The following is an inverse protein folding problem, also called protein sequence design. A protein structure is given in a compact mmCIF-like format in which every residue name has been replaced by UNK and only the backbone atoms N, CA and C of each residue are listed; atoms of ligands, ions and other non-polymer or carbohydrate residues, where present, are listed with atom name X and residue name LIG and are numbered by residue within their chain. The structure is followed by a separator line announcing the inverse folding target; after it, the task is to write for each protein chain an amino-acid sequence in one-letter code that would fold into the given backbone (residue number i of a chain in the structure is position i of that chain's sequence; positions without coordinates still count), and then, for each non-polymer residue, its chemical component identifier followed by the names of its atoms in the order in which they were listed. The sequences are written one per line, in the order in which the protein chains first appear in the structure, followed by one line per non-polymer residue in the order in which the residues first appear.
data_IF_206373707139
#
_entry.id   IF_206373707139
#
_cell.length_a   1.000
_cell.length_b   1.000
_cell.length_c   1.000
_cell.angle_alpha   90.00
_cell.angle_beta   90.00
_cell.angle_gamma   90.00
#
_symmetry.space_group_name_H-M   'P 1'
#
loop_
_entity.id
_entity.type
_entity.pdbx_description
1 polymer ?
#
# COMPACT_ATOMS: atom_id res chain seq x y z
N UNK A 1 13.89 0.04 -10.07
CA UNK A 1 13.02 0.99 -8.60
C UNK A 1 13.38 0.03 -7.63
N UNK A 2 13.38 0.89 -6.37
CA UNK A 2 13.59 0.06 -5.47
C UNK A 2 12.70 -0.31 -4.56
N UNK A 3 12.86 -1.57 -3.44
CA UNK A 3 10.96 -1.90 -2.81
C UNK A 3 11.25 -0.93 -1.53
N UNK A 4 10.20 -0.21 -1.53
CA UNK A 4 9.36 0.76 -0.17
C UNK A 4 9.03 -0.49 1.09
N UNK A 5 8.20 -0.79 0.69
CA UNK A 5 7.20 -1.55 1.59
C UNK A 5 6.60 -2.77 1.16
N UNK A 6 5.88 -3.55 1.85
CA UNK A 6 4.76 -4.71 1.49
C UNK A 6 3.82 -4.00 2.38
N UNK A 7 2.38 -3.74 1.32
CA UNK A 7 1.20 -3.81 2.21
C UNK A 7 0.30 -4.62 2.60
N UNK A 8 -0.21 -4.79 3.40
CA UNK A 8 -1.13 -5.92 4.53
C UNK A 8 -2.73 -5.10 4.56
N UNK A 9 -3.31 -5.92 4.25
CA UNK A 9 -5.18 -5.22 3.92
C UNK A 9 -5.17 -5.84 5.50
N UNK A 10 -6.24 -5.40 6.31
CA UNK A 10 -6.11 -5.39 7.83
C UNK A 10 -7.38 -5.22 7.98
N UNK A 11 -8.56 -5.73 9.06
CA UNK A 11 -9.63 -5.44 9.29
C UNK A 11 -9.17 -4.31 10.52
N UNK A 12 -8.76 -4.11 11.44
CA UNK A 12 -8.28 -3.32 12.50
C UNK A 12 -6.80 -3.38 12.57
N UNK A 13 -6.43 -2.00 12.50
CA UNK A 13 -5.05 -1.13 12.74
C UNK A 13 -4.29 -1.65 13.89
N UNK A 14 -5.44 -1.42 15.15
CA UNK A 14 -4.96 -1.68 16.95
C UNK A 14 -4.23 -3.45 16.85
N UNK A 15 -5.65 -3.72 16.72
CA UNK A 15 -5.29 -5.80 16.25
C UNK A 15 -4.63 -6.27 15.34
N UNK A 16 -4.34 -5.62 14.48
CA UNK A 16 -3.46 -6.06 13.51
C UNK A 16 -1.40 -5.71 14.14
N UNK A 17 -1.43 -4.76 14.79
CA UNK A 17 -0.47 -4.42 15.03
C UNK A 17 0.50 -5.51 15.90
N UNK A 18 -0.42 -6.28 16.83
CA UNK A 18 -0.13 -7.18 18.06
C UNK A 18 0.67 -8.41 17.78
N UNK A 19 0.28 -8.93 16.53
CA UNK A 19 1.16 -10.09 16.06
C UNK A 19 2.38 -9.90 15.53
N UNK A 20 2.20 -8.23 14.84
CA UNK A 20 3.40 -7.98 14.16
C UNK A 20 4.33 -7.98 15.31
N UNK A 21 4.22 -6.65 16.14
CA UNK A 21 5.01 -6.21 17.49
C UNK A 21 5.63 -7.42 18.08
N UNK A 22 5.08 -8.75 17.93
CA UNK A 22 5.54 -10.25 18.65
C UNK A 22 6.23 -10.87 18.05
N UNK A 23 6.64 -10.34 16.59
CA UNK A 23 7.45 -10.65 15.57
C UNK A 23 8.71 -9.91 15.59
N UNK A 24 8.75 -8.52 16.07
CA UNK A 24 9.39 -8.21 16.35
C UNK A 24 9.13 -6.64 15.32
N UNK A 25 7.90 -6.34 14.72
CA UNK A 25 8.10 -4.99 14.17
C UNK A 25 7.36 -3.98 15.39
N UNK A 26 8.31 -2.85 14.38
CA UNK A 26 7.87 -1.35 15.58
C UNK A 26 7.21 -0.66 14.45
N UNK A 27 5.85 -0.06 14.86
CA UNK A 27 5.05 0.83 14.56
C UNK A 27 4.98 2.26 14.68
N UNK A 28 4.92 2.99 13.61
CA UNK A 28 4.91 4.42 13.74
C UNK A 28 2.77 4.76 14.08
N UNK A 29 2.73 5.72 14.36
CA UNK A 29 1.65 6.30 14.76
C UNK A 29 0.78 6.20 13.27
N UNK A 30 -0.69 5.67 13.59
CA UNK A 30 -1.66 5.55 12.75
C UNK A 30 -2.24 6.76 12.13
N UNK A 31 -2.01 7.07 10.80
CA UNK A 31 -2.53 8.19 9.72
C UNK A 31 -3.78 7.54 9.31
N UNK A 32 -4.75 8.89 9.14
CA UNK A 32 -5.92 8.67 8.87
C UNK A 32 -6.52 9.56 7.19
N UNK A 33 -6.09 8.88 6.34
CA UNK A 33 -6.33 9.15 5.07
C UNK A 33 -7.85 9.24 4.46
N UNK A 34 -8.26 10.42 4.35
CA UNK A 34 -9.84 10.74 4.02
C UNK A 34 -10.19 10.61 2.67
N UNK A 35 -9.42 11.41 1.74
CA UNK A 35 -8.86 11.04 0.31
C UNK A 35 -9.46 10.07 -0.27
N UNK A 36 -8.18 8.96 0.49
CA UNK A 36 -8.32 7.45 0.17
C UNK A 36 -9.34 6.61 0.97
N UNK A 37 -9.78 7.05 1.99
CA UNK A 37 -10.71 6.07 2.85
C UNK A 37 -9.99 5.22 3.65
N UNK A 38 -9.12 5.24 3.81
CA UNK A 38 -8.17 4.17 4.52
C UNK A 38 -7.68 5.01 5.84
N UNK A 39 -7.30 3.82 7.25
CA UNK A 39 -6.53 4.03 8.14
C UNK A 39 -4.73 3.78 7.64
N UNK A 40 -3.86 3.79 8.32
CA UNK A 40 -2.60 3.13 7.37
C UNK A 40 -1.45 3.18 8.52
N UNK A 41 -1.00 2.71 8.66
CA UNK A 41 0.83 2.89 9.89
C UNK A 41 1.59 2.05 9.14
N UNK A 42 3.14 2.90 8.95
CA UNK A 42 4.28 2.13 8.75
C UNK A 42 4.59 1.48 9.85
N UNK A 43 5.21 -0.02 9.68
CA UNK A 43 5.91 -0.76 10.33
C UNK A 43 7.56 -0.88 10.56
N UNK A 44 8.58 -1.38 10.98
CA UNK A 44 9.80 -2.02 10.20
C UNK A 44 10.01 -2.81 11.38
N UNK A 45 10.75 -3.73 10.45
CA UNK A 45 11.61 -5.20 11.32
C UNK A 45 13.05 -5.31 10.52
N UNK A 46 14.02 -4.94 11.31
CA UNK A 46 15.22 -5.94 10.30
C UNK A 46 15.35 -5.25 8.96
N UNK A 47 15.50 -4.05 8.18
CA UNK A 47 15.47 -2.67 7.72
C UNK A 47 14.32 -3.36 6.74
N UNK A 48 13.26 -4.15 7.02
CA UNK A 48 11.73 -4.31 6.38
C UNK A 48 10.74 -3.56 6.85
N UNK A 49 9.80 -2.98 5.71
CA UNK A 49 8.89 -2.14 5.97
C UNK A 49 7.45 -2.77 5.68
N UNK A 50 6.72 -3.00 6.11
CA UNK A 50 5.52 -3.00 5.93
C UNK A 50 4.44 -1.81 6.17
N UNK A 51 3.27 -1.70 5.58
CA UNK A 51 2.18 -1.11 5.61
C UNK A 51 1.09 -1.67 6.24
N UNK A 52 0.67 -1.28 6.82
CA UNK A 52 -1.52 -1.64 7.23
C UNK A 52 -2.10 -0.65 6.84
N UNK A 53 -3.22 -1.27 6.11
CA UNK A 53 -4.39 -0.43 5.57
C UNK A 53 -5.28 -1.09 6.19
N UNK A 54 -6.45 -0.47 6.97
CA UNK A 54 -7.63 -0.18 7.35
C UNK A 54 -8.45 0.33 6.77
N UNK A 55 -9.50 -0.43 6.36
CA UNK A 55 -10.94 0.57 5.52
C UNK A 55 -11.42 1.38 7.26
N UNK A 56 -11.97 2.94 6.42
CA UNK A 56 -12.49 4.16 7.16
C UNK A 56 -13.53 2.92 6.96
N UNK A 57 -14.10 3.27 5.88
CA UNK A 57 -15.71 2.91 5.20
C UNK A 57 -15.89 2.09 4.82
N UNK A 58 -17.21 1.12 4.18
CA UNK A 58 -17.33 0.05 3.12
C UNK A 58 -16.78 0.38 1.83
N UNK A 59 -16.98 2.07 1.74
CA UNK A 59 -16.00 2.44 0.26
C UNK A 59 -14.82 2.61 0.25
N UNK A 60 -14.49 1.95 1.33
CA UNK A 60 -12.71 1.90 0.86
C UNK A 60 -12.17 0.60 -0.02
N UNK A 61 -11.01 1.18 -0.85
CA UNK A 61 -10.49 0.49 -1.20
C UNK A 61 -10.21 -0.87 -1.38
N UNK A 62 -10.06 -1.04 0.28
CA UNK A 62 -8.91 -2.36 0.94
C UNK A 62 -10.57 -2.76 1.51
N UNK A 63 -11.63 -2.84 1.48
CA UNK A 63 -12.94 -3.29 2.09
C UNK A 63 -13.06 -4.54 1.26
N UNK A 64 -13.00 -4.53 -0.14
CA UNK A 64 -13.54 -5.76 -1.46
C UNK A 64 -12.12 -6.83 -0.97
N UNK A 65 -10.93 -6.39 -1.25
CA UNK A 65 -10.17 -7.43 -0.70
C UNK A 65 -10.17 -8.10 0.72
N UNK A 66 -10.41 -7.25 1.87
CA UNK A 66 -10.97 -8.17 3.41
C UNK A 66 -12.19 -8.60 2.99
N UNK A 67 -13.18 -8.39 2.30
CA UNK A 67 -14.41 -9.33 2.25
C UNK A 67 -14.56 -10.22 1.47
N UNK A 68 -13.65 -10.60 0.91
CA UNK A 68 -13.31 -11.31 -0.31
C UNK A 68 -12.25 -12.30 0.42
N UNK A 69 -11.59 -11.90 0.34
CA UNK A 69 -10.26 -12.86 0.54
C UNK A 69 -9.89 -12.85 2.40
N UNK A 70 -9.73 -11.77 3.08
CA UNK A 70 -9.22 -11.27 4.39
C UNK A 70 -8.03 -10.67 4.51
N UNK A 71 -7.73 -10.45 5.98
CA UNK A 71 -6.42 -10.34 6.26
C UNK A 71 -4.87 -10.82 5.38
N UNK A 72 -4.60 -10.00 4.65
CA UNK A 72 -3.10 -10.99 3.51
C UNK A 72 -2.69 -9.41 3.56
N UNK A 73 -1.07 -9.77 2.95
CA UNK A 73 -0.12 -9.10 2.30
C UNK A 73 -1.14 -8.94 0.44
N UNK A 74 -1.14 -7.84 0.37
CA UNK A 74 -2.06 -7.42 -1.23
C UNK A 74 -1.15 -6.52 -1.71
N UNK A 75 -0.59 -5.76 -1.64
CA UNK A 75 0.25 -5.10 -2.84
C UNK A 75 1.96 -5.15 -2.09
N UNK A 76 2.75 -5.19 -3.25
CA UNK A 76 4.38 -4.36 -2.42
C UNK A 76 4.17 -2.90 -3.51
N UNK A 77 5.19 -2.20 -2.79
CA UNK A 77 5.15 -0.76 -2.85
C UNK A 77 6.69 -0.72 -3.58
N UNK A 78 6.82 -0.19 -4.74
CA UNK A 78 8.17 0.15 -5.33
C UNK A 78 8.62 2.08 -5.50
N UNK A 79 9.51 2.14 -5.18
CA UNK A 79 10.11 3.34 -5.55
C UNK A 79 10.79 3.85 -6.39
N UNK A 80 10.29 5.18 -7.39
CA UNK A 80 10.70 5.33 -8.50
C UNK A 80 11.31 6.47 -8.61
N UNK A 81 12.38 6.59 -9.49
CA UNK A 81 13.11 7.24 -9.73
C UNK A 81 12.74 9.28 -11.03
N UNK A 82 11.72 7.69 -11.65
CA UNK A 82 10.76 9.21 -12.63
C UNK A 82 9.69 7.83 -12.76
N UNK A 83 8.74 8.44 -12.26
CA UNK A 83 7.13 7.72 -12.18
C UNK A 83 6.35 7.76 -13.39
N UNK A 84 6.64 8.86 -14.02
CA UNK A 84 5.37 8.85 -15.64
C UNK A 84 6.89 8.04 -16.56
N UNK A 85 7.83 7.78 -16.65
CA UNK A 85 8.31 6.78 -17.65
C UNK A 85 8.25 5.36 -16.96
N UNK A 86 8.23 4.90 -15.63
CA UNK A 86 7.84 3.77 -15.04
C UNK A 86 6.61 3.41 -15.53
N UNK A 87 5.43 4.28 -14.75
CA UNK A 87 4.03 3.67 -15.60
C UNK A 87 3.91 3.57 -17.17
N UNK A 88 4.96 4.39 -18.22
CA UNK A 88 4.56 4.23 -19.68
C UNK A 88 5.20 2.81 -19.81
N UNK A 89 6.18 2.49 -19.16
CA UNK A 89 6.91 1.04 -19.31
C UNK A 89 5.98 -0.18 -18.77
N UNK A 90 5.36 0.30 -17.54
CA UNK A 90 4.79 -0.75 -17.03
C UNK A 90 3.14 -1.03 -18.07
N UNK A 91 2.71 0.24 -18.70
CA UNK A 91 1.45 0.20 -19.30
C UNK A 91 2.07 -0.80 -20.58
N UNK A 92 2.91 -0.73 -21.23
CA UNK A 92 2.91 -1.34 -22.13
C UNK A 92 3.58 -2.62 -22.36
N UNK A 93 3.67 -3.54 -20.85
CA UNK A 93 4.18 -4.90 -20.33
C UNK A 93 2.73 -5.08 -20.18
N UNK A 94 1.45 -4.64 -20.03
CA UNK A 94 0.16 -5.17 -19.68
C UNK A 94 -0.53 -5.17 -18.15
N UNK A 95 0.35 -3.93 -18.11
CA UNK A 95 -0.10 -3.52 -16.40
C UNK A 95 -0.87 -2.35 -16.59
N UNK A 96 -2.02 -2.34 -15.93
CA UNK A 96 -3.01 -1.44 -16.19
C UNK A 96 -3.38 -0.58 -14.69
N UNK A 97 -3.51 0.80 -14.83
CA UNK A 97 -3.66 1.88 -13.55
C UNK A 97 -4.99 1.23 -13.14
N UNK A 98 -4.86 1.00 -11.95
CA UNK A 98 -6.29 1.06 -11.21
C UNK A 98 -6.71 2.37 -10.15
N UNK A 99 -5.37 2.74 -9.58
CA UNK A 99 -5.41 4.23 -8.97
C UNK A 99 -4.79 5.41 -9.68
N UNK A 100 -5.10 6.13 -10.22
CA UNK A 100 -4.34 7.23 -10.83
C UNK A 100 -3.53 7.75 -10.46
N UNK A 101 -2.46 8.69 -11.02
CA UNK A 101 -1.31 9.13 -9.88
C UNK A 101 -1.72 10.18 -8.98
N UNK A 102 -1.56 10.61 -8.02
CA UNK A 102 -1.88 11.36 -6.97
C UNK A 102 -0.95 11.54 -6.11
N UNK A 103 -0.73 12.53 -5.59
CA UNK A 103 -0.57 12.86 -4.03
C UNK A 103 -1.18 12.31 -2.81
N UNK A 104 -0.19 11.39 -2.23
CA UNK A 104 -0.73 10.44 -0.66
C UNK A 104 -0.22 11.16 0.39
N UNK A 105 -1.01 10.92 1.33
CA UNK A 105 -1.16 12.47 2.35
C UNK A 105 0.47 11.15 3.55
N UNK A 106 0.17 9.41 3.17
CA UNK A 106 1.49 8.40 4.02
C UNK A 106 2.56 8.76 3.39
N UNK A 107 2.66 9.40 2.40
CA UNK A 107 4.34 9.96 1.77
C UNK A 107 4.48 11.33 2.05
N UNK A 108 4.42 12.19 2.59
CA UNK A 108 4.22 13.87 2.60
C UNK A 108 4.07 14.24 1.42
N UNK A 109 2.94 13.99 0.75
CA UNK A 109 2.35 14.50 -0.34
C UNK A 109 2.85 14.03 -1.67
N UNK A 110 4.28 13.05 -1.49
CA UNK A 110 4.58 12.43 -3.06
C UNK A 110 3.37 11.64 -3.37
N UNK A 111 3.35 11.83 -5.04
CA UNK A 111 2.58 11.08 -5.60
C UNK A 111 2.74 9.29 -5.55
N UNK A 112 1.67 8.88 -5.67
CA UNK A 112 1.62 6.92 -5.65
C UNK A 112 0.70 6.90 -7.15
N UNK A 113 0.75 5.27 -7.28
CA UNK A 113 0.02 5.10 -8.60
C UNK A 113 -0.30 3.79 -8.19
N UNK A 114 -1.34 3.09 -8.04
CA UNK A 114 -1.47 1.48 -8.37
C UNK A 114 -2.06 1.38 -9.25
N UNK A 115 -0.93 -0.23 -9.91
CA UNK A 115 -1.06 -0.57 -11.28
C UNK A 115 -1.91 -2.17 -10.99
N UNK A 116 -1.96 -2.91 -11.99
CA UNK A 116 -2.56 -4.34 -11.73
C UNK A 116 -2.01 -4.96 -12.95
N UNK A 117 -1.36 -6.21 -12.82
CA UNK A 117 -1.05 -7.14 -13.46
C UNK A 117 -2.13 -8.56 -13.03
N UNK A 118 -2.68 -9.07 -14.05
CA UNK A 118 -3.33 -10.78 -14.40
C UNK A 118 -2.45 -11.77 -13.85
N UNK A 119 -0.82 -11.50 -13.96
CA UNK A 119 0.09 -12.68 -13.36
C UNK A 119 0.95 -12.41 -11.84
N UNK A 120 0.44 -11.03 -11.70
CA UNK A 120 0.86 -11.22 -9.92
C UNK A 120 0.26 -9.97 -9.29
N UNK A 121 -0.76 -9.66 -9.65
CA UNK A 121 -1.60 -8.61 -8.84
C UNK A 121 -1.39 -7.35 -8.73
N UNK A 122 -1.91 -6.87 -7.61
CA UNK A 122 -1.81 -5.46 -7.22
C UNK A 122 -0.07 -4.58 -7.25
N UNK A 123 -0.30 -3.78 -7.38
CA UNK A 123 1.67 -2.93 -6.65
C UNK A 123 1.15 -1.63 -7.21
N UNK A 124 1.88 -0.98 -5.91
CA UNK A 124 2.38 0.45 -6.12
C UNK A 124 3.35 0.96 -6.65
N UNK A 125 3.54 2.18 -6.99
CA UNK A 125 4.65 2.62 -6.86
C UNK A 125 4.58 4.11 -6.17
N UNK A 126 5.69 4.51 -6.05
CA UNK A 126 6.06 6.23 -5.12
C UNK A 126 6.54 6.60 -5.42
N UNK A 127 6.54 8.11 -5.98
CA UNK A 127 7.60 9.07 -6.41
C UNK A 127 8.82 8.89 -5.13
N UNK A 128 9.83 9.19 -5.54
CA UNK A 128 11.50 9.11 -4.91
C UNK A 128 11.56 10.61 -4.58
#
# INVERSE_FOLDING_TARGET
MTIDHIGYAVKDIGKAKKPLETLGYVFEETVEDLDRNIYLTFGEMDGYRVELVAPISEDSPVDMHLTKIGPTPYHICYKSTNIEKDIEVLQKNRFKVTVPLAPAIAFGGKRVVFLYSLQIGLIEIVEE
#
